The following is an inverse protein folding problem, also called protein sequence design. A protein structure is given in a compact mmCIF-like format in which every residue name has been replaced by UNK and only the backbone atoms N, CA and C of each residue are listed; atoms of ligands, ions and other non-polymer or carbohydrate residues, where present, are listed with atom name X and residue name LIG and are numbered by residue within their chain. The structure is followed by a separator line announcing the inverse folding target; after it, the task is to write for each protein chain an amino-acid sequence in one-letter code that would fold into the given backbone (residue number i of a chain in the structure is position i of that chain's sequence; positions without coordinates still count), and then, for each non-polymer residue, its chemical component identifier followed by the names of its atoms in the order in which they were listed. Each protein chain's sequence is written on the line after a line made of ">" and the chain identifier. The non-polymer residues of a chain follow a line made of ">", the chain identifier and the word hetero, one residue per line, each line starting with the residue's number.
data_IF_949912340654
#
_entry.id   IF_949912340654
#
_cell.length_a   1.000
_cell.length_b   1.000
_cell.length_c   1.000
_cell.angle_alpha   90.00
_cell.angle_beta   90.00
_cell.angle_gamma   90.00
#
_symmetry.space_group_name_H-M   'P 1'
#
loop_
_entity.id
_entity.type
_entity.pdbx_description
1 polymer ?
#
# COMPACT_ATOMS: atom_id res chain seq x y z
N UNK A 1 -2.57 -36.69 16.45
CA UNK A 1 -2.25 -35.53 15.89
C UNK A 1 -2.07 -35.42 15.92
N UNK A 2 -1.48 -34.45 15.47
CA UNK A 2 -1.10 -33.63 15.57
C UNK A 2 -0.93 -33.53 14.78
N UNK A 3 -1.20 -33.52 14.37
CA UNK A 3 -1.39 -32.50 13.79
C UNK A 3 -0.89 -31.52 13.81
N UNK A 4 -1.12 -31.35 13.54
CA UNK A 4 -1.21 -30.48 14.06
C UNK A 4 -0.10 -30.10 13.86
N UNK A 5 -0.49 -29.85 14.09
CA UNK A 5 0.58 -29.46 14.34
C UNK A 5 1.33 -28.98 13.32
N UNK A 6 0.95 -28.80 12.94
CA UNK A 6 1.25 -28.46 11.70
C UNK A 6 1.43 -27.34 11.34
N UNK A 7 0.95 -27.24 11.41
CA UNK A 7 1.29 -26.45 10.85
C UNK A 7 1.70 -25.44 10.78
N UNK A 8 2.10 -26.00 11.58
CA UNK A 8 1.72 -25.16 11.55
C UNK A 8 2.43 -24.55 11.27
N UNK A 9 2.37 -23.66 10.46
CA UNK A 9 3.12 -23.12 9.89
C UNK A 9 3.82 -22.15 10.50
N UNK A 10 5.14 -21.37 9.83
CA UNK A 10 6.16 -21.14 10.66
C UNK A 10 5.34 -19.85 10.76
N UNK A 11 5.83 -19.14 12.08
CA UNK A 11 5.29 -18.10 12.52
C UNK A 11 6.14 -17.11 12.04
N UNK A 12 5.56 -16.04 11.56
CA UNK A 12 6.07 -14.93 10.70
C UNK A 12 6.71 -14.31 12.09
N UNK A 13 8.22 -13.95 11.73
CA UNK A 13 9.06 -13.11 12.47
C UNK A 13 8.97 -11.76 12.65
N UNK A 14 8.46 -11.44 13.37
CA UNK A 14 8.65 -10.12 13.30
C UNK A 14 10.12 -8.96 13.02
N UNK A 15 9.78 -8.48 12.21
CA UNK A 15 11.10 -7.65 12.40
C UNK A 15 11.36 -6.73 12.69
N UNK A 16 12.26 -5.99 13.63
CA UNK A 16 12.71 -4.83 13.70
C UNK A 16 12.86 -4.26 12.94
N UNK A 17 11.76 -3.46 12.31
CA UNK A 17 12.25 -2.16 11.12
C UNK A 17 11.70 -0.46 11.22
N UNK A 18 12.04 0.17 11.79
CA UNK A 18 11.67 1.09 12.69
C UNK A 18 11.71 2.08 11.16
N UNK A 19 12.16 2.31 10.06
CA UNK A 19 12.47 2.72 8.97
C UNK A 19 11.90 2.43 7.83
N UNK A 20 10.84 2.79 6.94
CA UNK A 20 10.72 2.08 5.71
C UNK A 20 9.80 2.88 4.50
N UNK A 21 9.45 2.30 3.56
CA UNK A 21 9.08 3.20 2.71
C UNK A 21 7.58 2.66 2.05
N UNK A 22 6.85 3.84 2.16
CA UNK A 22 5.24 3.62 1.76
C UNK A 22 5.39 3.79 0.37
N UNK A 23 4.41 2.68 -0.25
CA UNK A 23 4.45 2.74 -1.63
C UNK A 23 3.04 2.76 -2.17
N UNK A 24 2.30 3.88 -2.49
CA UNK A 24 1.24 3.97 -2.73
C UNK A 24 0.46 4.28 -4.16
N UNK A 25 -0.18 3.26 -4.86
CA UNK A 25 -0.35 3.19 -6.15
C UNK A 25 -1.73 2.95 -6.38
N UNK A 26 -1.92 4.49 -6.24
CA UNK A 26 -3.56 4.75 -6.52
C UNK A 26 -4.35 4.48 -8.28
N UNK A 27 -4.69 4.29 -8.49
CA UNK A 27 -4.68 4.16 -10.01
C UNK A 27 -6.77 4.76 -10.03
N UNK A 28 -7.78 5.30 -11.34
CA UNK A 28 -8.64 4.89 -11.20
C UNK A 28 -9.85 3.87 -11.06
N UNK A 29 -8.96 2.92 -10.62
CA UNK A 29 -9.89 2.20 -10.07
C UNK A 29 -9.89 0.98 -9.28
N UNK A 30 -8.90 1.52 -8.47
CA UNK A 30 -8.20 0.75 -6.90
C UNK A 30 -6.93 1.61 -6.63
N UNK A 31 -6.72 1.13 -5.14
CA UNK A 31 -5.60 2.03 -4.35
C UNK A 31 -5.07 0.80 -4.17
N UNK A 32 -3.47 0.89 -4.32
CA UNK A 32 -2.88 -0.41 -3.24
C UNK A 32 -1.66 0.48 -2.91
N UNK A 33 -1.48 -0.24 -1.49
CA UNK A 33 -0.52 0.32 -0.39
C UNK A 33 0.57 -0.55 -0.22
N UNK A 34 1.67 -0.32 -0.09
CA UNK A 34 2.81 -1.72 0.04
C UNK A 34 3.33 -0.81 0.98
N UNK A 35 4.08 -1.13 2.37
CA UNK A 35 5.11 -1.01 2.90
C UNK A 35 6.38 -1.98 2.63
N UNK A 36 7.68 -1.16 2.54
CA UNK A 36 8.69 -2.26 2.42
C UNK A 36 9.76 -1.39 3.86
N UNK A 37 11.06 -2.24 3.61
CA UNK A 37 11.73 -1.70 4.55
C UNK A 37 12.90 -0.82 3.31
N UNK A 38 13.98 -0.41 4.18
CA UNK A 38 14.61 0.74 3.13
C UNK A 38 15.19 0.05 1.95
N UNK A 39 15.86 -1.66 2.00
CA UNK A 39 16.44 -1.92 0.72
C UNK A 39 15.04 -2.55 -0.23
N UNK A 40 13.54 -2.37 0.07
CA UNK A 40 12.74 -2.77 -0.67
C UNK A 40 11.71 -3.57 -0.85
N UNK A 41 12.20 -4.79 0.65
CA UNK A 41 11.42 -5.87 1.17
C UNK A 41 10.12 -5.48 1.63
N UNK A 42 9.16 -6.30 1.33
CA UNK A 42 7.79 -5.66 1.76
C UNK A 42 7.59 -6.24 3.22
N UNK A 43 6.82 -5.36 3.84
CA UNK A 43 6.54 -5.87 4.85
C UNK A 43 5.42 -6.20 5.19
N UNK A 44 4.90 -5.09 4.76
CA UNK A 44 2.93 -5.21 5.00
C UNK A 44 2.30 -4.63 3.46
N UNK A 45 1.22 -5.07 2.73
CA UNK A 45 0.44 -4.59 1.85
C UNK A 45 -1.34 -4.39 2.50
N UNK A 46 -2.17 -4.20 1.64
CA UNK A 46 -3.48 -4.06 1.41
C UNK A 46 -3.63 -2.55 0.28
N UNK A 47 -5.04 -3.36 -0.39
CA UNK A 47 -5.25 -2.44 -0.71
C UNK A 47 -7.07 -2.82 -0.64
N UNK A 48 -7.42 -1.68 -1.71
CA UNK A 48 -8.87 -1.28 -1.47
C UNK A 48 -10.16 -2.53 -1.17
N UNK A 49 -9.91 -3.32 -1.95
CA UNK A 49 -10.14 -4.32 -2.94
C UNK A 49 -9.68 -5.86 -1.40
N UNK A 50 -9.33 -5.48 -1.09
CA UNK A 50 -8.61 -6.48 0.06
C UNK A 50 -9.98 -6.29 1.46
N UNK A 51 -10.05 -4.90 1.33
CA UNK A 51 -11.32 -4.34 2.45
C UNK A 51 -12.49 -4.90 2.29
N UNK A 52 -13.02 -5.35 1.47
CA UNK A 52 -14.28 -5.87 0.62
C UNK A 52 -14.75 -4.88 -0.11
N UNK A 53 -14.44 -4.16 -1.06
CA UNK A 53 -15.02 -3.17 -1.81
C UNK A 53 -14.95 -3.76 -2.86
N UNK A 54 -15.82 -3.56 -3.56
CA UNK A 54 -15.95 -3.66 -5.45
C UNK A 54 -16.77 -3.28 -6.27
N UNK A 55 -15.48 -3.14 -7.33
CA UNK A 55 -16.39 -2.34 -8.35
C UNK A 55 -15.74 -0.99 -8.64
N UNK A 56 -16.72 -0.32 -8.88
CA UNK A 56 -16.34 1.26 -8.57
C UNK A 56 -16.32 1.66 -6.81
N UNK A 57 -16.53 0.59 -5.88
CA UNK A 57 -16.05 1.36 -4.70
C UNK A 57 -14.72 1.38 -4.16
N UNK A 58 -14.22 0.81 -4.75
CA UNK A 58 -12.45 0.29 -4.48
C UNK A 58 -11.77 1.59 -5.02
N UNK A 59 -12.56 2.17 -5.86
CA UNK A 59 -11.76 3.74 -6.60
C UNK A 59 -11.93 4.98 -5.46
N UNK A 60 -12.49 4.82 -4.10
CA UNK A 60 -13.00 5.74 -3.44
C UNK A 60 -11.99 5.97 -2.21
N UNK A 61 -12.00 8.01 -1.67
CA UNK A 61 -10.93 7.79 -1.38
C UNK A 61 -11.15 6.93 0.35
N UNK A 62 -12.78 6.49 0.73
CA UNK A 62 -13.07 5.85 2.02
C UNK A 62 -11.82 4.96 2.08
N UNK A 63 -12.13 4.42 0.78
CA UNK A 63 -11.63 2.51 0.21
C UNK A 63 -10.18 2.93 0.67
N UNK A 64 -9.42 3.62 0.30
CA UNK A 64 -7.76 4.26 0.47
C UNK A 64 -7.79 4.39 2.05
N UNK A 65 -8.46 5.09 2.21
CA UNK A 65 -8.18 4.88 3.62
C UNK A 65 -8.04 4.12 4.45
N UNK A 66 -9.13 3.29 4.77
CA UNK A 66 -8.75 1.74 5.45
C UNK A 66 -8.22 0.91 5.13
N UNK A 67 -7.85 0.98 3.41
CA UNK A 67 -6.96 0.33 3.14
C UNK A 67 -5.56 0.36 3.85
N UNK A 68 -4.85 2.19 3.68
CA UNK A 68 -3.88 2.31 4.62
C UNK A 68 -4.02 2.63 5.91
N UNK A 69 -4.80 2.45 6.66
CA UNK A 69 -5.08 2.03 8.14
C UNK A 69 -4.97 0.48 8.50
N UNK A 70 -5.57 -0.75 7.10
CA UNK A 70 -5.37 -2.14 7.62
C UNK A 70 -3.22 -2.59 7.21
N UNK A 71 -3.04 -1.31 6.16
CA UNK A 71 -1.30 -1.93 6.35
C UNK A 71 -0.07 -1.23 7.52
N UNK A 72 -0.56 -0.14 7.80
CA UNK A 72 -0.05 0.26 8.63
C UNK A 72 -0.26 -0.21 10.09
N UNK A 73 -1.49 -0.84 10.29
CA UNK A 73 -1.68 -1.48 11.67
C UNK A 73 -0.66 -3.13 11.59
N UNK A 74 -1.01 -3.35 10.34
CA UNK A 74 0.28 -4.90 9.87
C UNK A 74 1.72 -4.22 10.32
N UNK A 75 2.14 -3.19 9.56
CA UNK A 75 3.54 -2.59 9.45
C UNK A 75 4.00 -2.75 10.91
N UNK A 76 3.45 -1.84 11.78
CA UNK A 76 3.70 -1.52 13.30
C UNK A 76 3.88 -2.92 13.70
N UNK A 77 3.39 -4.00 13.90
CA UNK A 77 3.69 -5.09 14.25
C UNK A 77 5.47 -5.42 14.14
N UNK A 78 5.91 -5.17 13.03
CA UNK A 78 7.42 -4.77 12.55
C UNK A 78 8.19 -3.59 13.42
N UNK A 79 7.50 -3.15 14.47
CA UNK A 79 8.49 -1.89 14.71
C UNK A 79 8.04 -0.40 13.88
N UNK A 80 7.62 -0.46 12.84
CA UNK A 80 7.91 0.37 12.30
C UNK A 80 7.24 1.70 12.81
N UNK A 81 7.74 3.15 12.40
CA UNK A 81 7.72 4.59 13.05
C UNK A 81 7.60 5.40 11.79
N UNK A 82 8.71 5.01 11.05
CA UNK A 82 8.84 6.69 10.28
C UNK A 82 8.78 6.12 8.83
N UNK A 83 8.23 6.66 8.31
CA UNK A 83 8.21 6.34 6.46
C UNK A 83 8.43 7.13 5.64
N UNK A 84 9.14 6.76 4.72
CA UNK A 84 9.09 7.94 3.43
C UNK A 84 7.68 7.34 2.57
N UNK A 85 6.93 8.60 1.99
CA UNK A 85 6.17 7.96 0.79
C UNK A 85 6.14 7.92 -0.52
N UNK A 86 6.25 7.04 -1.11
CA UNK A 86 6.15 7.71 -2.70
C UNK A 86 4.83 6.96 -3.29
N UNK A 87 4.61 8.23 -3.99
CA UNK A 87 3.13 8.09 -5.03
C UNK A 87 2.93 7.74 -5.96
N UNK A 88 2.15 7.00 -6.76
CA UNK A 88 2.02 6.60 -7.93
C UNK A 88 0.95 6.75 -8.19
N UNK A 89 0.73 7.46 -9.69
CA UNK A 89 -1.16 7.34 -10.08
C UNK A 89 -1.96 8.76 -10.11
N UNK A 90 -2.69 8.76 -10.66
CA UNK A 90 -3.76 9.65 -11.01
C UNK A 90 -4.78 9.69 -9.80
N UNK A 91 -5.14 8.05 -9.40
CA UNK A 91 -6.65 8.16 -8.95
C UNK A 91 -6.92 9.06 -7.14
N UNK A 92 -8.18 8.90 -7.10
CA UNK A 92 -8.86 9.80 -6.28
C UNK A 92 -8.25 9.32 -4.58
N UNK A 93 -8.18 8.18 -4.38
CA UNK A 93 -7.14 7.20 -3.08
C UNK A 93 -6.23 7.96 -2.94
N UNK A 94 -5.63 8.72 -3.46
CA UNK A 94 -3.78 9.08 -3.19
C UNK A 94 -3.66 9.93 -2.23
N UNK A 95 -4.58 11.10 -2.00
CA UNK A 95 -4.08 11.99 -0.88
C UNK A 95 -5.18 11.19 0.11
N UNK A 96 -6.05 10.67 0.35
CA UNK A 96 -6.55 9.92 1.62
C UNK A 96 -5.66 8.84 2.13
N UNK A 97 -4.87 8.26 1.23
CA UNK A 97 -4.10 7.24 1.65
C UNK A 97 -2.59 7.72 2.47
N UNK A 98 -2.17 9.28 1.45
CA UNK A 98 -1.02 9.38 2.94
C UNK A 98 -1.75 10.20 4.03
N UNK A 99 -3.22 10.87 4.01
CA UNK A 99 -3.11 11.44 5.60
C UNK A 99 -3.28 10.22 6.54
N UNK A 100 -3.99 8.95 6.08
CA UNK A 100 -4.03 8.02 6.81
C UNK A 100 -2.95 7.10 7.18
N UNK A 101 -2.12 7.45 6.74
CA UNK A 101 -0.61 6.94 7.01
C UNK A 101 -0.23 7.92 8.73
N UNK A 102 -0.42 9.11 7.90
CA UNK A 102 -0.10 10.44 9.32
C UNK A 102 -0.91 9.90 10.63
N UNK A 103 -2.46 9.94 10.19
CA UNK A 103 -3.06 9.53 11.50
C UNK A 103 -2.92 8.51 12.22
N UNK A 104 -2.50 7.49 11.30
CA UNK A 104 -2.08 6.03 12.15
C UNK A 104 -1.48 6.19 12.87
N UNK A 105 -0.32 7.36 12.53
CA UNK A 105 0.64 7.22 13.82
C UNK A 105 2.13 6.98 13.28
N UNK A 106 2.23 7.27 12.26
CA UNK A 106 3.56 7.36 11.24
C UNK A 106 4.03 8.41 10.94
N UNK A 107 5.15 8.56 11.32
CA UNK A 107 6.20 9.94 10.74
C UNK A 107 6.33 9.82 9.34
N UNK A 108 6.16 10.95 8.87
CA UNK A 108 6.34 11.08 6.96
C UNK A 108 7.66 11.79 7.00
N UNK A 109 8.94 11.11 6.70
CA UNK A 109 9.90 12.03 6.62
C UNK A 109 9.70 12.76 5.11
N UNK A 110 9.92 11.85 4.18
CA UNK A 110 9.74 12.01 2.88
C UNK A 110 8.42 11.80 2.00
N UNK A 111 7.88 13.01 1.04
CA UNK A 111 7.01 12.23 0.07
C UNK A 111 7.65 12.75 -1.33
N UNK A 112 7.68 11.91 -2.39
CA UNK A 112 7.66 11.72 -3.23
C UNK A 112 7.02 11.64 -4.45
N UNK A 113 6.59 11.76 -5.43
CA UNK A 113 5.56 11.26 -6.87
C UNK A 113 6.75 10.79 -7.66
N UNK A 114 6.20 9.24 -7.96
CA UNK A 114 7.06 8.58 -8.83
C UNK A 114 6.01 8.20 -9.91
N UNK A 115 5.11 8.80 -10.22
CA UNK A 115 4.46 8.68 -11.49
C UNK A 115 5.30 8.52 -12.85
N UNK A 116 5.14 7.80 -13.37
CA UNK A 116 6.06 7.17 -14.74
C UNK A 116 5.62 8.10 -15.88
N UNK A 117 6.65 8.51 -16.37
CA UNK A 117 6.35 9.73 -17.26
C UNK A 117 7.39 9.42 -18.79
N UNK A 118 6.61 8.30 -19.54
CA UNK A 118 7.15 8.12 -20.58
C UNK A 118 8.01 8.97 -21.32
N UNK A 119 9.27 9.03 -22.60
CA UNK A 119 9.80 9.70 -22.69
C UNK A 119 9.48 9.35 -24.58
N UNK A 120 7.83 9.54 -24.73
CA UNK A 120 6.88 9.05 -26.24
C UNK A 120 6.75 7.58 -25.77
N UNK A 121 7.97 6.49 -25.44
CA UNK A 121 7.55 5.05 -25.20
C UNK A 121 7.04 4.59 -25.76
N UNK A 122 6.18 3.30 -25.78
CA UNK A 122 5.75 2.69 -26.52
C UNK A 122 4.27 3.11 -27.10
N UNK A 123 3.80 2.77 -28.54
CA UNK A 123 2.23 2.65 -28.66
C UNK A 123 1.72 2.22 -27.50
N UNK A 124 0.41 3.27 -26.44
CA UNK A 124 -0.40 2.45 -26.51
C UNK A 124 -1.47 1.70 -26.97
N UNK A 125 -2.54 0.87 -26.25
CA UNK A 125 -3.17 0.14 -26.79
C UNK A 125 -4.37 1.01 -27.33
N UNK A 126 -5.49 0.22 -28.35
CA UNK A 126 -6.41 1.18 -28.83
C UNK A 126 -6.87 1.32 -27.82
N UNK A 127 -8.36 2.50 -28.03
CA UNK A 127 -9.62 3.08 -26.80
C UNK A 127 -10.13 1.53 -26.88
N UNK A 128 -11.10 1.30 -25.76
CA UNK A 128 -12.14 0.47 -25.34
C UNK A 128 -13.06 0.90 -26.46
N UNK A 129 -14.37 -0.45 -26.67
CA UNK A 129 -15.39 0.02 -27.21
C UNK A 129 -15.96 0.24 -25.80
N UNK A 130 -16.74 0.95 -26.04
CA UNK A 130 -17.92 1.56 -24.97
C UNK A 130 -19.35 0.95 -25.21
#
# INVERSE_FOLDING_TARGET
>A
MAKQVRKTGKKKEKKNIPEGIAHIQSTFNNTIITITDMTGNVIAWSSSGMQGFKGSRKSTPFAAQMAAEDCVKKAKEHGLRKVQVYVKGPGSGRESALRSLQTAGLTISLIRDVTPVPHNGCRPPKRRRV
#
